data_IF_361543325916
#
_entry.id   IF_361543325916
#
_cell.length_a   1.000
_cell.length_b   1.000
_cell.length_c   1.000
_cell.angle_alpha   90.00
_cell.angle_beta   90.00
_cell.angle_gamma   90.00
#
_symmetry.space_group_name_H-M   'P 1'
#
loop_
_entity.id
_entity.type
_entity.pdbx_description
1 polymer ?
#
# COMPACT_ATOMS: atom_id res chain seq x y z
N UNK A 1 -5.12 -12.21 -42.68
CA UNK A 1 -5.16 -11.00 -41.53
C UNK A 1 -4.94 -11.43 -40.30
N UNK A 2 -3.76 -11.77 -39.45
CA UNK A 2 -3.73 -11.77 -38.12
C UNK A 2 -2.64 -11.05 -37.14
N UNK A 3 -1.29 -11.07 -37.98
CA UNK A 3 -0.32 -10.51 -37.29
C UNK A 3 0.46 -9.38 -36.05
N UNK A 4 -1.11 -8.26 -36.27
CA UNK A 4 -1.19 -6.94 -35.82
C UNK A 4 -1.93 -7.05 -34.70
N UNK A 5 -3.07 -8.14 -34.43
CA UNK A 5 -4.11 -8.43 -33.42
C UNK A 5 -2.58 -9.02 -31.68
N UNK A 6 -1.64 -9.44 -32.63
CA UNK A 6 -1.41 -10.48 -31.67
C UNK A 6 0.14 -9.56 -30.81
N UNK A 7 0.39 -8.24 -31.24
CA UNK A 7 1.82 -7.83 -31.13
C UNK A 7 0.89 -6.37 -30.13
N UNK A 8 -0.36 -6.55 -30.16
CA UNK A 8 -0.88 -5.85 -28.90
C UNK A 8 -1.71 -6.21 -27.83
N UNK A 9 -1.25 -7.33 -28.14
CA UNK A 9 -1.94 -8.19 -26.69
C UNK A 9 -0.34 -8.82 -25.74
N UNK A 10 0.56 -8.71 -26.56
CA UNK A 10 1.85 -9.43 -26.13
C UNK A 10 1.81 -7.79 -25.06
N UNK A 11 2.34 -6.49 -25.94
CA UNK A 11 2.63 -5.94 -25.37
C UNK A 11 1.48 -5.33 -23.92
N UNK A 12 0.59 -5.99 -23.86
CA UNK A 12 -0.70 -5.59 -22.89
C UNK A 12 -0.37 -6.34 -22.23
N UNK A 13 -0.10 -7.98 -21.93
CA UNK A 13 0.71 -9.17 -21.64
C UNK A 13 1.96 -8.57 -20.35
N UNK A 14 3.10 -7.98 -21.53
CA UNK A 14 4.63 -7.75 -21.01
C UNK A 14 3.92 -6.73 -20.19
N UNK A 15 2.98 -5.49 -20.03
CA UNK A 15 3.14 -4.22 -19.47
C UNK A 15 2.30 -4.72 -18.02
N UNK A 16 1.09 -5.40 -18.12
CA UNK A 16 0.64 -6.07 -16.88
C UNK A 16 1.45 -7.11 -15.92
N UNK A 17 2.58 -7.47 -16.90
CA UNK A 17 3.70 -8.18 -15.92
C UNK A 17 4.68 -7.95 -15.26
N UNK A 18 5.18 -6.09 -15.60
CA UNK A 18 5.49 -5.53 -15.28
C UNK A 18 5.08 -4.42 -13.93
N UNK A 19 3.82 -4.53 -14.31
CA UNK A 19 2.82 -3.66 -13.37
C UNK A 19 2.95 -4.63 -12.19
N UNK A 20 2.11 -6.08 -12.65
CA UNK A 20 2.46 -7.35 -11.36
C UNK A 20 3.74 -6.86 -10.83
N UNK A 21 5.06 -6.99 -11.23
CA UNK A 21 6.69 -7.22 -10.22
C UNK A 21 6.31 -6.15 -9.29
N UNK A 22 5.46 -5.30 -9.68
CA UNK A 22 5.64 -3.50 -8.59
C UNK A 22 5.26 -3.93 -7.43
N UNK A 23 3.77 -4.41 -6.68
CA UNK A 23 3.29 -4.42 -6.23
C UNK A 23 3.87 -5.72 -4.62
N UNK A 24 5.31 -6.50 -5.34
CA UNK A 24 5.26 -7.54 -4.70
C UNK A 24 6.72 -7.43 -3.78
N UNK A 25 7.51 -5.93 -3.83
CA UNK A 25 8.72 -5.69 -2.80
C UNK A 25 8.55 -4.74 -1.65
N UNK A 26 7.25 -4.94 -1.06
CA UNK A 26 6.88 -3.93 0.05
C UNK A 26 5.60 -4.16 0.65
N UNK A 27 6.06 -4.82 1.90
CA UNK A 27 4.44 -5.50 2.24
C UNK A 27 3.46 -4.18 2.87
N UNK A 28 3.07 -3.86 2.25
CA UNK A 28 1.96 -1.95 2.03
C UNK A 28 0.72 -3.13 2.25
N UNK A 29 0.13 -2.93 3.10
CA UNK A 29 -1.15 -3.44 3.46
C UNK A 29 -2.46 -3.41 2.21
N UNK A 30 -3.29 -4.36 1.77
CA UNK A 30 -4.34 -4.12 0.78
C UNK A 30 -5.45 -2.77 1.27
N UNK A 31 -5.61 -2.39 2.53
CA UNK A 31 -6.20 -1.46 2.34
C UNK A 31 -5.54 0.05 2.39
N UNK A 32 -4.16 -0.04 2.42
CA UNK A 32 -3.20 1.19 2.10
C UNK A 32 -2.86 1.52 1.37
N UNK A 33 -2.25 2.65 0.78
CA UNK A 33 -1.30 2.52 -0.44
C UNK A 33 0.03 3.52 0.24
N UNK A 34 0.62 2.81 -0.32
CA UNK A 34 2.62 2.91 0.17
C UNK A 34 3.68 3.88 -0.86
N UNK A 35 3.73 4.89 -0.70
CA UNK A 35 4.97 5.30 -1.79
C UNK A 35 6.26 5.94 -0.81
N UNK A 36 7.53 4.86 -0.45
CA UNK A 36 8.52 4.92 -0.08
C UNK A 36 8.49 4.46 1.47
N UNK A 37 8.21 5.29 2.05
CA UNK A 37 8.02 5.31 3.42
C UNK A 37 6.70 5.92 3.97
N UNK A 38 6.25 6.71 2.87
CA UNK A 38 4.85 7.19 3.59
C UNK A 38 3.42 6.26 3.09
N UNK A 39 2.75 5.88 4.06
CA UNK A 39 1.56 4.99 4.15
C UNK A 39 0.47 6.13 4.40
N UNK A 40 -0.21 5.85 2.87
CA UNK A 40 -1.69 6.50 3.19
C UNK A 40 -2.96 5.50 3.36
N UNK A 41 -3.69 5.17 4.67
CA UNK A 41 -4.75 4.53 5.08
C UNK A 41 -6.03 5.41 5.14
N UNK A 42 -5.71 6.79 4.77
CA UNK A 42 -7.29 7.77 4.87
C UNK A 42 -8.34 6.82 3.94
N UNK A 43 -9.71 7.30 4.14
CA UNK A 43 -10.87 6.80 3.95
C UNK A 43 -11.01 5.51 3.79
N UNK A 44 -10.52 4.69 4.27
CA UNK A 44 -10.58 3.40 4.12
C UNK A 44 -11.69 2.81 5.23
N UNK A 45 -11.87 3.39 5.83
CA UNK A 45 -13.27 2.95 6.92
C UNK A 45 -13.08 1.78 8.03
N UNK A 46 -11.91 2.08 8.00
CA UNK A 46 -10.95 1.41 9.31
C UNK A 46 -11.40 1.53 10.82
N UNK A 47 -11.68 0.29 11.47
CA UNK A 47 -12.23 0.76 12.84
C UNK A 47 -10.69 0.37 13.96
N UNK A 48 -10.01 -0.27 13.23
CA UNK A 48 -8.30 -0.51 14.17
C UNK A 48 -7.69 -0.18 12.88
N UNK A 49 -5.80 -0.07 13.83
CA UNK A 49 -5.08 0.21 12.79
C UNK A 49 -4.70 -1.12 12.54
N UNK A 50 -3.85 -1.08 11.04
CA UNK A 50 -3.50 -2.36 10.10
C UNK A 50 -2.25 -2.81 10.95
N UNK A 51 -1.69 -3.90 11.54
CA UNK A 51 -1.06 -4.71 11.93
C UNK A 51 0.39 -4.66 11.16
N UNK A 52 0.46 -4.96 9.86
CA UNK A 52 1.02 -5.35 8.57
C UNK A 52 1.92 -4.17 7.49
N UNK A 53 1.82 -3.24 8.81
CA UNK A 53 2.68 -1.51 8.13
C UNK A 53 3.93 -1.88 8.02
N UNK A 54 5.03 -1.24 7.31
CA UNK A 54 6.24 -1.71 7.01
C UNK A 54 7.22 -0.70 8.29
N UNK A 55 8.10 -1.56 8.81
CA UNK A 55 8.54 -1.19 9.97
C UNK A 55 9.60 -0.02 9.12
N UNK A 56 9.71 0.12 8.22
CA UNK A 56 10.26 1.51 7.64
C UNK A 56 9.24 2.61 7.55
N UNK A 57 8.18 2.75 7.96
CA UNK A 57 7.36 3.62 7.50
C UNK A 57 7.42 5.06 8.51
N UNK A 58 7.88 6.28 7.98
CA UNK A 58 8.13 7.83 8.25
C UNK A 58 6.62 8.03 8.82
N UNK A 59 5.76 7.91 7.66
CA UNK A 59 4.64 8.71 7.66
C UNK A 59 3.39 7.53 7.76
N UNK A 60 2.26 7.84 8.55
CA UNK A 60 1.33 6.96 8.52
C UNK A 60 0.21 7.72 8.38
N UNK A 61 -1.06 8.05 7.44
CA UNK A 61 -2.19 8.64 7.88
C UNK A 61 -3.10 7.69 7.78
N UNK A 62 -4.09 8.33 8.73
CA UNK A 62 -5.14 7.47 9.59
C UNK A 62 -6.33 8.12 9.32
N UNK A 63 -6.55 9.26 8.45
CA UNK A 63 -7.53 10.68 8.40
C UNK A 63 -8.98 9.71 7.85
N UNK A 64 -10.16 10.52 8.36
CA UNK A 64 -11.18 10.25 7.98
C UNK A 64 -11.76 8.55 7.84
N UNK A 65 -11.01 8.10 8.92
CA UNK A 65 -11.53 6.49 9.24
C UNK A 65 -12.75 6.22 10.53
N UNK A 66 -12.91 5.18 11.08
CA UNK A 66 -13.74 4.85 11.89
C UNK A 66 -12.93 4.23 13.35
N UNK A 67 -11.68 4.93 13.38
CA UNK A 67 -11.30 4.66 14.54
C UNK A 67 -11.87 5.04 16.00
N UNK A 68 -12.28 3.87 17.19
CA UNK A 68 -12.80 4.38 18.14
C UNK A 68 -11.77 5.23 19.02
N UNK A 69 -10.25 4.66 19.07
CA UNK A 69 -9.31 4.93 20.19
C UNK A 69 -8.18 4.56 19.57
N UNK A 70 -7.00 5.06 19.68
CA UNK A 70 -5.44 4.76 18.87
C UNK A 70 -4.81 4.37 20.19
N UNK A 71 -3.80 3.55 20.20
CA UNK A 71 -3.36 2.93 21.48
C UNK A 71 -2.00 3.01 20.76
N UNK A 72 -0.54 3.04 21.83
CA UNK A 72 0.23 2.76 21.87
C UNK A 72 1.29 1.66 20.93
N UNK A 73 0.30 0.64 21.66
CA UNK A 73 0.26 -0.65 21.13
C UNK A 73 0.15 -0.88 19.40
N UNK A 74 -0.58 -0.19 18.81
CA UNK A 74 -0.76 -0.07 17.73
C UNK A 74 0.48 0.37 16.62
N UNK A 75 1.47 0.68 16.54
CA UNK A 75 2.47 1.49 16.51
C UNK A 75 4.00 0.97 16.74
N UNK A 76 3.56 -0.40 17.35
CA UNK A 76 5.07 -1.72 17.83
C UNK A 76 5.63 -1.65 16.75
N UNK A 77 6.80 -1.71 16.68
CA UNK A 77 8.00 -1.65 15.68
C UNK A 77 7.79 -0.34 14.60
N UNK A 78 7.36 0.32 14.45
CA UNK A 78 6.98 1.78 13.56
C UNK A 78 8.30 2.85 14.03
N UNK A 79 9.61 2.30 14.34
CA UNK A 79 10.49 2.47 14.96
C UNK A 79 10.67 4.08 14.07
N UNK A 80 10.61 4.27 12.95
CA UNK A 80 11.00 5.44 12.24
C UNK A 80 9.53 6.80 12.06
N UNK A 81 8.85 6.28 12.70
CA UNK A 81 7.76 6.97 12.91
C UNK A 81 7.56 8.22 13.00
N UNK A 82 7.53 9.58 12.40
CA UNK A 82 8.05 10.87 12.94
C UNK A 82 6.42 11.66 12.57
N UNK A 83 5.48 11.15 11.98
CA UNK A 83 4.26 11.84 11.56
C UNK A 83 3.28 10.70 11.48
N UNK A 84 1.70 11.36 11.87
CA UNK A 84 0.52 10.59 12.05
C UNK A 84 -0.43 11.60 11.36
#
# INVERSE_FOLDING_TARGET
>A
MSARRQRWAQCVVFLLWLALQAHVLNGCPPECSCQGSVIDCSHRKLVRVPRNLPYGATRLDLRNNRLSALRGDDFVGLDRLRSL
#
